data_IF_535603565255
#
_entry.id   IF_535603565255
#
_cell.length_a   1.000
_cell.length_b   1.000
_cell.length_c   1.000
_cell.angle_alpha   90.00
_cell.angle_beta   90.00
_cell.angle_gamma   90.00
#
_symmetry.space_group_name_H-M   'P 1'
#
loop_
_entity.id
_entity.type
_entity.pdbx_description
1 polymer ?
#
# COMPACT_ATOMS: atom_id res chain seq x y z
N UNK A 1 -13.56 42.46 30.54
CA UNK A 1 -15.11 42.24 30.18
C UNK A 1 -15.10 42.43 28.57
N UNK A 2 -15.67 41.67 28.10
CA UNK A 2 -15.82 42.28 26.47
C UNK A 2 -17.48 42.55 26.38
N UNK A 3 -17.69 43.64 25.79
CA UNK A 3 -19.12 43.85 25.19
C UNK A 3 -19.79 43.50 24.00
N UNK A 4 -20.49 42.98 23.45
CA UNK A 4 -20.95 42.49 22.21
C UNK A 4 -22.12 43.04 22.04
N UNK A 5 -22.30 43.28 20.46
CA UNK A 5 -23.91 43.87 20.30
C UNK A 5 -24.66 42.38 20.21
N UNK A 6 -26.08 43.10 20.66
CA UNK A 6 -26.79 41.74 20.52
C UNK A 6 -27.25 41.79 18.52
N UNK A 7 -27.79 40.62 19.13
CA UNK A 7 -27.81 40.34 17.07
C UNK A 7 -29.48 40.68 16.92
N UNK A 8 -30.34 40.79 17.77
CA UNK A 8 -31.68 41.48 17.46
C UNK A 8 -31.79 42.58 18.19
N UNK A 9 -31.70 43.01 18.61
CA UNK A 9 -31.79 44.79 19.33
C UNK A 9 -30.90 45.55 18.97
N UNK A 10 -29.29 45.18 18.62
CA UNK A 10 -27.82 45.82 18.44
C UNK A 10 -27.44 46.57 19.68
N UNK A 11 -28.09 46.81 20.79
CA UNK A 11 -27.84 47.27 21.73
C UNK A 11 -26.23 46.65 22.35
N UNK A 12 -25.56 47.32 22.78
CA UNK A 12 -24.26 46.54 23.77
C UNK A 12 -24.45 46.10 25.03
N UNK A 13 -24.16 44.63 24.90
CA UNK A 13 -24.08 43.98 26.43
C UNK A 13 -23.29 42.90 26.44
N UNK A 14 -23.01 42.53 27.79
CA UNK A 14 -21.85 41.52 28.05
C UNK A 14 -21.86 40.60 27.41
N UNK A 15 -20.45 40.00 27.03
CA UNK A 15 -20.03 38.69 26.05
C UNK A 15 -20.72 37.51 27.25
N UNK A 16 -20.78 37.64 28.63
CA UNK A 16 -21.47 36.68 29.29
C UNK A 16 -22.72 36.72 29.42
N UNK A 17 -23.28 37.57 29.12
CA UNK A 17 -24.59 37.40 29.22
C UNK A 17 -26.02 36.73 29.07
N UNK A 18 -26.37 35.55 29.51
CA UNK A 18 -27.03 34.13 29.04
C UNK A 18 -28.24 34.71 28.63
N UNK A 19 -28.48 36.21 28.44
CA UNK A 19 -30.35 37.15 27.90
C UNK A 19 -29.96 38.16 27.83
N UNK A 20 -30.20 39.00 26.70
CA UNK A 20 -30.30 39.96 26.45
C UNK A 20 -31.26 41.42 27.27
N UNK A 21 -30.70 41.86 27.95
CA UNK A 21 -31.67 42.80 29.13
C UNK A 21 -32.67 43.38 28.60
N UNK A 22 -32.50 43.81 26.98
CA UNK A 22 -33.14 44.72 26.31
C UNK A 22 -34.35 44.39 25.59
N UNK A 23 -34.28 42.80 24.67
CA UNK A 23 -34.61 42.49 24.26
C UNK A 23 -35.27 40.86 24.29
N UNK A 24 -34.63 40.10 25.60
CA UNK A 24 -35.08 39.03 26.09
C UNK A 24 -34.18 37.62 25.81
N UNK A 25 -33.79 38.23 24.53
CA UNK A 25 -33.43 36.78 23.37
C UNK A 25 -32.31 35.96 24.36
N UNK A 26 -32.26 34.86 23.90
CA UNK A 26 -31.22 33.92 24.48
C UNK A 26 -29.86 33.46 23.35
N UNK A 27 -28.46 34.20 24.73
CA UNK A 27 -27.42 34.36 24.07
C UNK A 27 -27.09 33.37 23.99
N UNK A 28 -26.55 32.41 22.12
CA UNK A 28 -26.07 30.90 22.54
C UNK A 28 -24.26 31.45 22.64
N UNK A 29 -24.12 30.58 23.88
CA UNK A 29 -22.56 30.79 23.91
C UNK A 29 -22.31 29.82 23.08
N UNK A 30 -21.32 30.25 21.72
CA UNK A 30 -20.57 28.89 20.89
C UNK A 30 -19.13 29.00 21.07
N UNK A 31 -19.30 28.32 22.64
CA UNK A 31 -17.90 28.06 22.73
C UNK A 31 -17.24 26.74 21.84
N UNK A 32 -16.84 26.87 20.75
CA UNK A 32 -16.02 25.92 20.20
C UNK A 32 -15.16 25.02 21.36
N UNK A 33 -15.72 24.18 21.71
CA UNK A 33 -14.28 23.42 23.03
C UNK A 33 -13.69 22.84 22.22
N UNK A 34 -12.43 22.22 23.42
CA UNK A 34 -11.42 21.45 22.91
C UNK A 34 -11.85 20.25 22.69
N UNK A 35 -12.96 19.69 23.16
CA UNK A 35 -13.65 18.24 22.27
C UNK A 35 -13.76 18.29 20.91
N UNK A 36 -14.36 19.49 20.26
CA UNK A 36 -14.25 19.42 18.81
C UNK A 36 -12.97 18.73 17.81
N UNK A 37 -11.65 19.82 18.10
CA UNK A 37 -10.77 19.48 17.66
C UNK A 37 -9.81 18.38 18.24
N UNK A 38 -10.42 17.52 19.15
CA UNK A 38 -10.11 16.14 19.39
C UNK A 38 -10.73 15.42 18.12
N UNK A 39 -12.22 15.71 17.96
CA UNK A 39 -12.76 14.54 17.07
C UNK A 39 -12.60 15.06 15.31
N UNK A 40 -12.00 16.00 15.30
CA UNK A 40 -11.33 16.20 13.92
C UNK A 40 -9.89 15.54 13.72
N UNK A 41 -9.38 15.41 14.98
CA UNK A 41 -8.23 15.20 14.38
C UNK A 41 -8.00 13.43 14.32
N UNK A 42 -8.59 13.16 15.26
CA UNK A 42 -9.13 11.56 15.23
C UNK A 42 -9.49 10.93 13.81
N UNK A 43 -10.82 11.64 13.60
CA UNK A 43 -10.96 11.32 11.87
C UNK A 43 -9.87 11.87 10.46
N UNK A 44 -8.96 12.83 10.91
CA UNK A 44 -8.28 12.97 9.75
C UNK A 44 -6.92 11.54 9.71
N UNK A 45 -6.62 10.87 11.34
CA UNK A 45 -5.09 9.62 11.28
C UNK A 45 -6.62 8.78 10.49
N UNK A 46 -7.78 8.65 11.27
CA UNK A 46 -8.60 6.99 10.42
C UNK A 46 -8.39 7.40 8.69
N UNK A 47 -8.49 8.21 7.91
CA UNK A 47 -8.70 8.91 6.35
C UNK A 47 -7.44 8.13 6.34
N UNK A 48 -5.85 9.11 6.55
CA UNK A 48 -4.78 8.90 5.96
C UNK A 48 -4.40 7.63 6.66
N UNK A 49 -4.72 6.56 7.17
CA UNK A 49 -4.59 5.27 7.64
C UNK A 49 -5.00 3.95 6.79
N UNK A 50 -6.45 4.70 6.00
CA UNK A 50 -7.44 3.87 5.05
C UNK A 50 -6.55 4.16 3.50
N UNK A 51 -6.04 5.30 3.44
CA UNK A 51 -5.46 5.75 2.09
C UNK A 51 -3.78 5.26 2.41
N UNK A 52 -2.98 4.78 3.76
CA UNK A 52 -1.62 4.28 3.34
C UNK A 52 -1.63 3.00 3.64
N UNK A 53 -2.71 2.11 3.44
CA UNK A 53 -2.77 0.29 3.68
C UNK A 53 -2.90 0.10 2.11
N UNK A 54 -3.06 -0.15 1.04
CA UNK A 54 -3.00 -0.18 -0.57
C UNK A 54 -1.80 0.00 -0.86
N UNK A 55 -0.86 -0.20 -0.29
CA UNK A 55 0.26 -0.47 -0.88
C UNK A 55 0.74 -2.35 -1.38
N UNK A 56 -0.38 -2.59 -2.60
CA UNK A 56 -0.20 -3.73 -2.97
C UNK A 56 1.34 -3.62 -3.81
N UNK A 57 1.84 -4.47 -2.93
CA UNK A 57 3.61 -4.42 -4.02
C UNK A 57 3.78 -5.16 -4.85
N UNK A 58 2.92 -5.05 -5.90
CA UNK A 58 3.56 -5.98 -6.86
C UNK A 58 5.03 -5.26 -7.49
N UNK A 59 5.82 -6.29 -7.53
CA UNK A 59 6.99 -5.73 -7.94
C UNK A 59 7.31 -5.43 -9.19
N UNK A 60 7.13 -4.77 -10.13
CA UNK A 60 7.63 -4.49 -11.29
C UNK A 60 9.31 -4.12 -11.31
N UNK A 61 9.70 -4.78 -12.18
CA UNK A 61 10.93 -4.71 -12.50
C UNK A 61 10.78 -3.98 -13.33
N UNK A 62 11.21 -2.73 -13.39
CA UNK A 62 11.69 -1.63 -15.17
C UNK A 62 12.70 -1.55 -15.34
N UNK A 63 13.66 -2.75 -14.88
CA UNK A 63 15.38 -2.83 -15.44
C UNK A 63 15.26 -3.64 -16.93
N UNK A 64 15.67 -2.84 -18.17
CA UNK A 64 15.65 -3.21 -19.21
C UNK A 64 17.31 -5.07 -19.58
N UNK A 65 17.83 -4.37 -18.55
CA UNK A 65 18.22 -5.88 -18.58
C UNK A 65 18.23 -7.40 -18.13
N UNK A 66 16.56 -6.68 -17.20
CA UNK A 66 16.28 -8.29 -16.75
C UNK A 66 15.67 -9.01 -17.87
N UNK A 67 14.80 -8.46 -18.93
CA UNK A 67 14.41 -9.19 -19.95
C UNK A 67 15.25 -9.55 -21.12
N UNK A 68 16.78 -9.15 -21.30
CA UNK A 68 17.93 -9.24 -22.18
C UNK A 68 18.51 -10.88 -21.79
N UNK A 69 18.87 -10.52 -20.03
CA UNK A 69 19.47 -11.71 -19.98
C UNK A 69 18.89 -13.39 -20.53
N UNK A 70 19.59 -14.14 -21.04
CA UNK A 70 19.08 -15.58 -21.30
C UNK A 70 18.72 -16.40 -19.73
N UNK A 71 18.06 -17.11 -19.93
CA UNK A 71 17.56 -18.03 -19.07
C UNK A 71 18.88 -19.43 -19.00
N UNK A 72 18.98 -19.40 -17.69
CA UNK A 72 19.94 -20.51 -16.91
C UNK A 72 19.24 -21.77 -15.97
N UNK A 73 19.94 -22.56 -15.78
CA UNK A 73 19.51 -23.60 -14.86
C UNK A 73 19.95 -23.15 -13.07
N UNK A 74 19.15 -22.82 -12.46
CA UNK A 74 19.68 -22.59 -10.60
C UNK A 74 20.76 -23.44 -10.96
N UNK A 75 21.73 -22.36 -9.67
CA UNK A 75 23.13 -23.06 -9.34
C UNK A 75 23.39 -22.94 -8.02
N UNK A 76 23.78 -23.55 -7.48
CA UNK A 76 24.57 -24.18 -6.02
C UNK A 76 23.44 -24.22 -5.14
N UNK A 77 22.99 -22.70 -4.41
CA UNK A 77 22.27 -22.79 -3.32
C UNK A 77 20.71 -22.65 -3.82
N UNK A 78 20.74 -21.82 -5.13
CA UNK A 78 19.39 -21.20 -5.90
C UNK A 78 18.49 -22.31 -5.70
N UNK A 79 18.95 -23.61 -6.52
CA UNK A 79 18.30 -24.79 -6.35
C UNK A 79 17.66 -25.00 -5.07
N UNK A 80 18.65 -25.29 -4.19
CA UNK A 80 17.44 -25.32 -2.69
C UNK A 80 16.59 -24.39 -2.07
N UNK A 81 17.15 -22.93 -2.19
CA UNK A 81 16.32 -21.91 -1.83
C UNK A 81 15.34 -21.45 -2.39
N UNK A 82 15.43 -21.65 -3.76
CA UNK A 82 13.81 -21.16 -4.43
C UNK A 82 13.55 -22.41 -4.48
N UNK A 83 13.86 -24.22 -4.68
CA UNK A 83 13.07 -25.17 -4.36
C UNK A 83 11.85 -25.37 -3.06
N UNK A 84 12.59 -24.59 -1.88
CA UNK A 84 12.34 -24.52 -1.01
C UNK A 84 10.64 -23.32 -0.73
N UNK A 85 11.10 -22.43 -1.24
CA UNK A 85 10.24 -21.39 -1.43
C UNK A 85 8.73 -21.64 -2.43
N UNK A 86 9.16 -22.26 -3.27
CA UNK A 86 8.34 -22.77 -3.99
C UNK A 86 7.23 -24.03 -3.54
N UNK A 87 7.78 -24.74 -2.83
CA UNK A 87 7.32 -25.67 -2.46
C UNK A 87 6.16 -25.01 -0.90
N UNK A 88 6.81 -24.05 -0.39
CA UNK A 88 6.69 -23.73 0.55
C UNK A 88 5.06 -22.54 0.71
N UNK A 89 5.33 -22.23 -0.22
CA UNK A 89 4.42 -21.50 -1.37
C UNK A 89 3.11 -22.27 -1.91
N UNK A 90 3.16 -23.54 -1.98
CA UNK A 90 2.07 -24.22 -2.80
C UNK A 90 1.99 -24.25 -4.41
N UNK A 91 3.46 -23.76 -4.98
CA UNK A 91 3.00 -23.21 -6.79
C UNK A 91 3.71 -25.31 -6.64
N UNK A 92 2.39 -25.54 -7.37
CA UNK A 92 2.42 -26.70 -8.47
C UNK A 92 2.71 -27.25 -9.93
N UNK A 93 3.07 -25.57 -10.39
CA UNK A 93 3.31 -25.56 -12.00
C UNK A 93 4.69 -25.78 -12.18
N UNK A 94 6.05 -25.95 -11.08
CA UNK A 94 7.47 -25.77 -11.32
C UNK A 94 7.99 -27.16 -11.70
N UNK A 95 7.33 -28.09 -12.24
CA UNK A 95 7.72 -29.40 -12.59
C UNK A 95 9.40 -29.16 -12.85
N UNK A 96 9.58 -28.36 -13.74
CA UNK A 96 10.86 -27.82 -14.02
C UNK A 96 10.78 -26.28 -13.94
N UNK A 97 12.08 -25.61 -14.04
CA UNK A 97 12.43 -23.80 -14.01
C UNK A 97 13.58 -23.42 -14.67
N UNK A 98 13.82 -22.34 -15.27
CA UNK A 98 14.92 -21.67 -15.45
C UNK A 98 14.98 -20.78 -14.31
N UNK A 99 16.06 -19.48 -14.24
CA UNK A 99 16.40 -18.54 -13.68
C UNK A 99 16.82 -17.54 -14.38
N UNK A 100 16.56 -16.45 -14.14
CA UNK A 100 17.51 -15.04 -14.20
C UNK A 100 17.26 -14.54 -12.99
N UNK A 101 18.69 -14.27 -13.03
CA UNK A 101 18.94 -13.23 -11.61
C UNK A 101 18.62 -11.77 -11.83
N UNK A 102 18.37 -10.96 -11.28
CA UNK A 102 17.89 -9.30 -11.02
C UNK A 102 19.20 -9.13 -10.70
N UNK A 103 19.16 -9.03 -9.16
CA UNK A 103 19.91 -8.61 -8.30
C UNK A 103 20.33 -9.56 -7.47
N UNK A 104 21.17 -9.23 -6.49
CA UNK A 104 21.07 -10.43 -5.19
C UNK A 104 20.27 -10.65 -4.25
N UNK A 105 20.01 -12.24 -4.37
CA UNK A 105 18.79 -12.64 -3.69
C UNK A 105 17.53 -12.19 -4.60
N UNK A 106 17.32 -12.03 -5.59
CA UNK A 106 16.21 -11.37 -6.74
C UNK A 106 16.08 -12.25 -8.05
N UNK A 107 15.07 -13.18 -8.47
CA UNK A 107 15.31 -13.47 -9.68
C UNK A 107 14.31 -13.97 -9.94
N UNK A 108 13.81 -13.82 -11.28
CA UNK A 108 12.76 -14.05 -12.17
C UNK A 108 12.73 -15.82 -12.62
N UNK A 109 11.44 -16.60 -12.28
CA UNK A 109 12.02 -17.77 -12.71
C UNK A 109 10.50 -18.52 -13.88
N UNK A 110 10.89 -18.91 -14.48
CA UNK A 110 10.07 -19.40 -15.40
C UNK A 110 9.85 -21.21 -14.99
N UNK A 111 8.36 -21.11 -14.72
CA UNK A 111 7.95 -22.31 -14.21
C UNK A 111 7.13 -23.24 -15.25
N UNK A 112 7.37 -24.83 -15.28
CA UNK A 112 6.58 -25.46 -16.40
C UNK A 112 6.33 -26.47 -16.00
N UNK A 113 5.14 -27.19 -15.73
CA UNK A 113 4.75 -28.92 -15.19
C UNK A 113 4.92 -29.68 -16.59
N UNK A 114 5.03 -28.70 -18.14
CA UNK A 114 5.00 -29.74 -19.36
C UNK A 114 6.42 -29.50 -20.03
N UNK A 115 6.78 -28.73 -19.97
CA UNK A 115 8.32 -28.06 -20.94
C UNK A 115 7.59 -27.24 -21.70
N UNK A 116 6.47 -26.68 -21.92
CA UNK A 116 5.95 -26.33 -23.15
C UNK A 116 5.15 -24.70 -22.68
N UNK A 117 4.44 -24.69 -21.63
CA UNK A 117 3.62 -23.76 -20.96
C UNK A 117 4.19 -23.28 -19.99
N UNK A 118 4.42 -22.06 -19.99
CA UNK A 118 5.53 -21.51 -18.96
C UNK A 118 4.62 -20.17 -18.33
N UNK A 119 4.61 -20.59 -16.81
CA UNK A 119 4.30 -19.32 -15.78
C UNK A 119 5.72 -18.66 -15.46
N UNK A 120 5.46 -17.12 -14.95
CA UNK A 120 6.20 -16.62 -14.82
C UNK A 120 6.20 -15.86 -12.99
N UNK A 121 7.38 -15.87 -12.50
CA UNK A 121 6.87 -15.87 -11.00
C UNK A 121 8.92 -14.49 -10.92
N UNK A 122 8.60 -13.94 -10.15
CA UNK A 122 9.19 -13.19 -9.11
C UNK A 122 9.88 -13.77 -7.51
N UNK A 123 10.75 -14.05 -7.73
CA UNK A 123 11.56 -14.88 -6.46
C UNK A 123 12.58 -13.99 -5.60
N UNK A 124 12.43 -13.76 -3.88
CA UNK A 124 12.99 -12.70 -3.31
C UNK A 124 13.35 -13.91 -2.10
N UNK A 125 14.57 -14.59 -2.06
CA UNK A 125 15.54 -15.53 -1.57
C UNK A 125 15.40 -15.09 0.08
N UNK A 126 16.24 -13.93 -0.11
CA UNK A 126 16.18 -13.37 1.57
C UNK A 126 14.68 -13.08 2.07
N UNK A 127 13.48 -13.21 1.67
CA UNK A 127 12.34 -12.75 2.04
C UNK A 127 11.89 -13.55 2.02
N UNK A 128 11.96 -14.93 1.51
CA UNK A 128 11.34 -16.46 1.50
C UNK A 128 9.92 -16.08 0.69
N UNK A 129 10.12 -14.89 -0.25
CA UNK A 129 8.42 -14.69 -0.94
C UNK A 129 9.02 -15.03 -2.04
N UNK A 130 7.36 -15.63 -3.00
CA UNK A 130 7.20 -15.74 -4.42
C UNK A 130 5.69 -14.89 -4.79
N UNK A 131 6.10 -14.51 -5.79
CA UNK A 131 4.93 -13.90 -6.64
C UNK A 131 4.94 -13.91 -8.06
N UNK A 132 3.87 -13.86 -8.74
CA UNK A 132 3.25 -14.06 -9.85
C UNK A 132 3.71 -12.82 -10.54
N UNK A 133 4.27 -13.03 -11.78
CA UNK A 133 4.49 -11.97 -12.93
C UNK A 133 3.17 -11.48 -13.26
N UNK A 134 3.34 -9.93 -13.57
CA UNK A 134 2.01 -9.83 -13.66
C UNK A 134 2.42 -9.86 -15.39
N UNK A 135 1.13 -9.28 -16.21
CA UNK A 135 0.86 -9.36 -17.73
C UNK A 135 2.11 -8.49 -18.20
N UNK A 136 2.23 -7.07 -17.55
CA UNK A 136 3.25 -6.68 -18.37
C UNK A 136 4.68 -6.90 -18.47
N UNK A 137 4.90 -7.74 -17.56
CA UNK A 137 6.55 -8.52 -17.15
C UNK A 137 6.05 -9.52 -17.86
N UNK A 138 5.33 -10.43 -18.15
CA UNK A 138 4.89 -11.79 -18.76
C UNK A 138 5.26 -11.54 -20.58
N UNK A 139 4.63 -10.20 -20.97
CA UNK A 139 4.69 -9.55 -21.98
C UNK A 139 5.94 -9.71 -23.01
N UNK A 140 6.97 -9.34 -22.02
CA UNK A 140 8.19 -8.58 -22.46
C UNK A 140 9.29 -10.37 -21.92
N UNK A 141 9.18 -11.49 -21.20
CA UNK A 141 9.74 -12.43 -20.82
C UNK A 141 9.58 -13.20 -22.23
N UNK A 142 10.90 -13.56 -23.33
CA UNK A 142 11.21 -14.69 -23.94
C UNK A 142 11.08 -16.16 -22.86
N UNK A 143 10.34 -17.40 -23.31
CA UNK A 143 10.23 -18.70 -22.96
C UNK A 143 11.36 -19.42 -23.08
N UNK A 144 12.16 -20.25 -22.04
CA UNK A 144 13.53 -20.66 -22.26
C UNK A 144 13.67 -21.81 -23.19
N UNK A 145 13.96 -21.71 -23.90
CA UNK A 145 14.37 -22.76 -25.18
C UNK A 145 15.39 -23.68 -24.57
#
# INVERSE_FOLDING_TARGET
MALINCKECKQEISSNADKCPYCGNKMKKGGFGCGTLILIGIGILIVLYIIGSNSESGGIITDEQTYSKSWRSPQGSEFRDIGRIIVANGIKVCGEYYVKQIESNEYVIACSADGTTWDYFVVYTSLDKIYRANEEMESKLNPPR
#
